data_IF_656798268742
#
_entry.id   IF_656798268742
#
_cell.length_a   1.000
_cell.length_b   1.000
_cell.length_c   1.000
_cell.angle_alpha   90.00
_cell.angle_beta   90.00
_cell.angle_gamma   90.00
#
_symmetry.space_group_name_H-M   'P 1'
#
loop_
_entity.id
_entity.type
_entity.pdbx_description
1 polymer ?
#
# COMPACT_ATOMS: atom_id res chain seq x y z
N UNK A 1 4.08 -13.81 10.89
CA UNK A 1 4.64 -13.50 10.14
C UNK A 1 3.88 -12.47 8.84
N UNK A 2 3.04 -13.23 8.52
CA UNK A 2 2.11 -12.90 7.34
C UNK A 2 1.01 -11.99 8.31
N UNK A 3 0.10 -12.66 8.92
CA UNK A 3 -0.66 -11.58 9.92
C UNK A 3 -0.44 -10.32 9.78
N UNK A 4 0.66 -10.17 10.58
CA UNK A 4 1.63 -8.43 10.98
C UNK A 4 1.16 -7.76 10.00
N UNK A 5 2.31 -8.21 8.79
CA UNK A 5 2.04 -7.99 7.53
C UNK A 5 0.93 -7.36 6.94
N UNK A 6 0.32 -8.31 6.49
CA UNK A 6 -1.02 -8.36 6.19
C UNK A 6 -2.01 -6.85 6.94
N UNK A 7 -1.86 -7.09 8.17
CA UNK A 7 -2.16 -6.24 9.16
C UNK A 7 -2.18 -4.44 9.14
N UNK A 8 -0.80 -4.43 8.63
CA UNK A 8 -0.01 -2.69 8.28
C UNK A 8 -0.24 -2.41 6.76
N UNK A 9 -0.73 -3.32 5.90
CA UNK A 9 -1.06 -3.20 4.28
C UNK A 9 -2.31 -2.94 4.69
N UNK A 10 -3.51 -3.44 5.63
CA UNK A 10 -4.73 -3.25 5.56
C UNK A 10 -4.78 -1.27 6.25
N UNK A 11 -3.62 -1.16 7.57
CA UNK A 11 -3.75 0.23 7.89
C UNK A 11 -3.29 1.00 7.08
N UNK A 12 -2.49 1.13 5.53
CA UNK A 12 -1.77 1.80 5.04
C UNK A 12 -3.00 1.90 3.61
N UNK A 13 -3.91 1.13 3.51
CA UNK A 13 -5.15 1.74 2.67
C UNK A 13 -6.15 2.56 2.96
N UNK A 14 -6.16 1.77 4.36
CA UNK A 14 -7.42 2.62 5.45
C UNK A 14 -6.91 4.00 5.34
N UNK A 15 -5.60 4.41 5.54
CA UNK A 15 -5.02 5.41 5.92
C UNK A 15 -5.39 6.70 4.44
N UNK A 16 -5.21 5.94 3.22
CA UNK A 16 -5.63 6.62 1.95
C UNK A 16 -7.13 6.53 1.87
N UNK A 17 -7.82 5.69 2.40
CA UNK A 17 -9.34 5.63 2.40
C UNK A 17 -9.64 7.05 2.77
N UNK A 18 -9.03 7.15 3.78
CA UNK A 18 -9.48 8.30 4.72
C UNK A 18 -9.14 9.73 4.44
N UNK A 19 -8.02 9.71 3.77
CA UNK A 19 -7.35 10.69 3.10
C UNK A 19 -5.99 11.30 4.17
N UNK A 20 -5.94 10.34 5.22
CA UNK A 20 -4.77 10.91 5.93
C UNK A 20 -3.46 10.34 5.63
N UNK A 21 -2.88 11.28 4.27
CA UNK A 21 -1.86 11.19 3.74
C UNK A 21 -0.39 11.47 4.56
N UNK A 22 -0.90 12.59 5.39
CA UNK A 22 0.03 12.51 6.66
C UNK A 22 0.80 11.31 7.58
N UNK A 23 -0.44 10.13 7.19
CA UNK A 23 0.28 9.19 8.43
C UNK A 23 1.05 7.96 7.54
N UNK A 24 1.23 8.31 5.97
CA UNK A 24 1.70 7.50 5.21
C UNK A 24 3.31 7.50 5.36
N UNK A 25 4.01 6.81 5.00
CA UNK A 25 5.96 6.60 5.02
C UNK A 25 5.91 6.35 3.33
N UNK A 26 6.74 7.71 3.31
CA UNK A 26 7.29 7.74 1.68
C UNK A 26 8.87 7.42 1.74
N UNK A 27 9.00 6.25 1.03
CA UNK A 27 10.42 5.91 0.97
C UNK A 27 11.19 7.07 -0.02
N UNK A 28 12.56 7.86 0.58
CA UNK A 28 13.49 8.52 -0.47
C UNK A 28 13.71 7.53 -1.72
N UNK A 29 13.17 8.43 -2.72
CA UNK A 29 13.52 8.23 -4.28
C UNK A 29 12.28 7.64 -5.01
N UNK A 30 11.36 7.56 -3.82
CA UNK A 30 9.96 6.90 -4.70
C UNK A 30 8.99 7.82 -4.67
N UNK A 31 7.84 7.49 -4.70
CA UNK A 31 6.69 8.49 -4.29
C UNK A 31 6.34 9.45 -3.58
N UNK A 32 6.25 10.66 -4.23
CA UNK A 32 5.97 11.81 -2.77
C UNK A 32 4.34 11.64 -2.45
N UNK A 33 4.13 12.67 -1.48
CA UNK A 33 2.51 13.14 -1.01
C UNK A 33 2.08 13.65 -2.37
N UNK A 34 2.65 14.66 -2.76
CA UNK A 34 2.32 15.55 -3.88
C UNK A 34 1.85 14.61 -5.38
N UNK A 35 2.65 13.71 -5.40
CA UNK A 35 2.22 12.79 -6.45
C UNK A 35 1.26 11.40 -6.24
N UNK A 36 1.09 11.39 -4.97
CA UNK A 36 -0.10 10.75 -4.24
C UNK A 36 -1.54 11.24 -4.60
N UNK A 37 -1.48 12.49 -3.89
CA UNK A 37 -2.63 13.36 -3.94
C UNK A 37 -3.05 14.14 -5.39
N UNK A 38 -2.15 13.60 -6.88
CA UNK A 38 -2.39 14.08 -8.34
C UNK A 38 -2.68 12.57 -8.59
N UNK A 39 -2.21 11.82 -8.28
CA UNK A 39 -2.98 9.82 -9.10
C UNK A 39 -4.48 9.76 -7.93
N UNK A 40 -4.86 10.25 -6.97
CA UNK A 40 -5.78 10.14 -5.97
C UNK A 40 -7.22 11.04 -6.38
N UNK A 41 -6.45 12.15 -7.07
CA UNK A 41 -7.35 13.21 -8.00
C UNK A 41 -7.78 12.46 -9.31
N UNK A 42 -6.69 11.45 -10.09
CA UNK A 42 -7.23 11.43 -11.37
C UNK A 42 -7.80 10.23 -11.25
N UNK A 43 -7.86 9.44 -10.25
CA UNK A 43 -8.55 8.02 -10.08
C UNK A 43 -10.21 8.88 -10.21
N UNK A 44 -10.33 9.94 -9.56
CA UNK A 44 -11.54 10.41 -9.19
C UNK A 44 -12.76 9.93 -8.93
N UNK A 45 -12.27 8.47 -8.08
CA UNK A 45 -13.64 7.96 -7.26
C UNK A 45 -12.42 7.69 -5.65
N UNK A 46 -13.88 7.68 -4.78
CA UNK A 46 -12.67 7.67 -3.40
C UNK A 46 -12.06 6.38 -3.53
N UNK A 47 -10.91 5.98 -2.80
CA UNK A 47 -10.52 4.73 -2.49
C UNK A 47 -11.02 4.12 -1.23
N UNK A 48 -11.23 3.07 -1.10
CA UNK A 48 -12.32 2.00 -0.09
C UNK A 48 -10.91 1.35 0.35
N UNK A 49 -11.17 0.97 1.68
CA UNK A 49 -10.38 -0.05 2.46
C UNK A 49 -10.67 -1.55 1.75
N UNK A 50 -9.01 -2.05 1.65
CA UNK A 50 -9.19 -3.54 1.33
C UNK A 50 -10.09 -4.35 2.03
N UNK A 51 -11.24 -5.19 1.07
CA UNK A 51 -11.93 -6.08 1.50
C UNK A 51 -10.61 -7.53 2.06
N UNK A 52 -11.43 -8.23 3.09
CA UNK A 52 -10.75 -9.03 4.07
C UNK A 52 -10.37 -10.51 3.44
N UNK A 53 -11.20 -10.59 2.21
CA UNK A 53 -10.94 -11.70 0.99
C UNK A 53 -9.57 -10.94 0.15
N UNK A 54 -9.67 -9.95 0.33
CA UNK A 54 -8.79 -9.51 -1.18
C UNK A 54 -7.52 -9.31 -0.53
N UNK A 55 -7.60 -9.04 1.41
CA UNK A 55 -6.20 -9.12 2.54
C UNK A 55 -5.38 -10.71 2.37
N UNK A 56 -5.98 -11.50 2.16
CA UNK A 56 -6.01 -13.11 2.85
C UNK A 56 -5.53 -13.20 1.38
N UNK A 57 -5.47 -13.18 0.16
CA UNK A 57 -5.04 -13.57 -1.23
C UNK A 57 -3.68 -12.65 -1.71
N UNK A 58 -3.59 -11.48 -0.88
CA UNK A 58 -2.36 -10.96 -0.94
C UNK A 58 -1.17 -11.34 -1.25
N UNK A 59 -0.57 -11.13 -2.46
CA UNK A 59 1.03 -12.11 -2.33
C UNK A 59 1.97 -11.03 -1.97
N UNK A 60 3.05 -11.36 -0.87
CA UNK A 60 4.02 -10.25 -0.15
C UNK A 60 5.12 -11.06 -0.07
N UNK A 61 5.65 -10.79 -1.45
CA UNK A 61 7.21 -11.32 -1.58
C UNK A 61 8.27 -10.73 -1.07
N UNK A 62 8.87 -11.66 -0.42
CA UNK A 62 10.39 -11.30 -0.04
C UNK A 62 11.61 -11.96 -1.30
N UNK A 63 12.13 -10.81 -1.97
CA UNK A 63 12.95 -10.93 -3.11
C UNK A 63 14.26 -11.21 -3.03
N UNK A 64 14.69 -11.17 -1.69
CA UNK A 64 16.01 -11.54 -1.05
C UNK A 64 15.99 -12.28 0.24
N UNK A 65 16.51 -13.43 0.24
CA UNK A 65 15.90 -14.44 1.48
C UNK A 65 16.78 -13.75 2.50
N UNK A 66 17.86 -13.41 2.44
CA UNK A 66 18.66 -12.63 3.42
C UNK A 66 18.53 -11.02 3.87
N UNK A 67 17.94 -10.60 3.12
CA UNK A 67 16.94 -9.17 3.61
C UNK A 67 15.51 -9.04 4.41
N UNK A 68 15.66 -8.35 5.10
CA UNK A 68 14.22 -7.91 5.58
C UNK A 68 13.83 -7.44 5.56
N UNK A 69 12.69 -7.40 4.53
CA UNK A 69 12.46 -6.29 3.01
C UNK A 69 11.59 -7.91 2.58
N UNK A 70 10.28 -6.74 2.38
CA UNK A 70 9.07 -7.47 1.85
C UNK A 70 8.30 -6.54 0.82
N UNK A 71 7.74 -6.91 -0.13
CA UNK A 71 7.27 -5.74 -1.66
C UNK A 71 5.88 -6.92 -1.55
N UNK A 72 4.83 -5.46 -1.52
CA UNK A 72 3.76 -6.31 -2.24
C UNK A 72 2.87 -4.99 -3.18
N UNK A 73 2.14 -5.94 -4.27
CA UNK A 73 1.60 -5.12 -5.38
C UNK A 73 0.40 -5.34 -4.93
N UNK A 74 -0.52 -4.53 -5.37
CA UNK A 74 -2.04 -4.54 -5.69
C UNK A 74 -3.07 -3.61 -6.06
N UNK A 75 -4.30 -4.27 -6.81
CA UNK A 75 -5.14 -3.07 -7.04
C UNK A 75 -6.08 -2.78 -6.07
N UNK A 76 -5.72 -1.58 -6.15
CA UNK A 76 -6.73 -0.68 -5.09
C UNK A 76 -8.23 -1.00 -5.44
N UNK A 77 -8.86 -1.13 -4.40
CA UNK A 77 -10.29 -0.79 -4.57
C UNK A 77 -11.12 0.70 -4.77
N UNK A 78 -11.88 1.14 -5.05
CA UNK A 78 -12.83 2.52 -5.06
C UNK A 78 -14.45 1.95 -4.88
N UNK A 79 -15.30 3.31 -4.57
CA UNK A 79 -16.75 3.14 -4.68
C UNK A 79 -17.03 2.60 -6.58
N UNK A 80 -16.69 2.52 -6.51
CA UNK A 80 -17.04 2.30 -8.46
C UNK A 80 -16.22 1.16 -8.96
N UNK A 81 -15.34 0.63 -8.66
CA UNK A 81 -14.69 -0.16 -8.82
C UNK A 81 -13.61 -1.31 -7.91
N UNK A 82 -14.09 -2.28 -8.28
CA UNK A 82 -13.40 -3.59 -7.18
C UNK A 82 -13.10 -4.63 -8.07
N UNK A 83 -11.92 -4.58 -8.10
CA UNK A 83 -10.93 -3.94 -8.41
C UNK A 83 -11.07 -2.42 -9.04
N UNK A 84 -10.00 -1.89 -9.02
CA UNK A 84 -9.75 -0.71 -10.02
C UNK A 84 -8.91 -0.99 -10.62
N UNK A 85 -8.47 -0.32 -11.97
CA UNK A 85 -7.33 -0.41 -12.70
C UNK A 85 -5.61 -0.05 -12.26
N UNK A 86 -6.12 0.69 -10.95
CA UNK A 86 -4.74 1.08 -10.50
C UNK A 86 -4.05 0.17 -9.56
N UNK A 87 -3.07 -0.05 -9.61
CA UNK A 87 -2.34 -0.20 -8.66
C UNK A 87 -1.34 -0.02 -7.81
N UNK A 88 -1.12 -0.58 -6.59
CA UNK A 88 -0.49 -0.35 -5.29
C UNK A 88 0.73 -0.82 -5.01
N UNK A 89 2.22 -0.23 -5.00
CA UNK A 89 2.82 -0.63 -5.01
C UNK A 89 3.91 -0.43 -3.20
N UNK A 90 4.20 -1.30 -2.49
CA UNK A 90 4.43 -0.85 -1.25
C UNK A 90 5.89 -2.10 -0.61
N UNK A 91 6.86 -1.21 0.15
CA UNK A 91 7.83 -2.31 0.27
C UNK A 91 8.02 -2.00 1.74
N UNK A 92 7.34 -3.15 2.55
CA UNK A 92 8.09 -3.26 4.05
C UNK A 92 9.39 -3.90 4.63
N UNK A 93 9.96 -2.97 5.37
CA UNK A 93 11.41 -2.89 5.80
C UNK A 93 11.02 -3.50 7.39
N UNK A 94 11.94 -3.79 7.93
CA UNK A 94 12.34 -4.32 9.45
C UNK A 94 13.23 -2.99 9.84
N UNK A 95 12.53 -2.00 10.95
CA UNK A 95 13.66 -1.11 11.37
C UNK A 95 13.49 -1.24 13.18
N UNK A 96 14.74 -1.84 13.40
CA UNK A 96 15.28 -2.13 14.47
C UNK A 96 14.59 -3.66 14.94
N UNK A 97 13.35 -3.74 15.80
CA UNK A 97 12.65 -4.43 15.89
C UNK A 97 10.89 -4.78 15.79
N UNK A 98 10.79 -3.59 14.82
CA UNK A 98 9.24 -3.79 14.09
C UNK A 98 9.52 -3.07 12.45
N UNK A 99 8.12 -3.99 12.21
CA UNK A 99 8.42 -3.45 10.76
C UNK A 99 7.41 -1.81 9.98
N UNK A 100 8.08 -1.63 9.24
CA UNK A 100 7.51 -0.32 8.78
C UNK A 100 7.47 -0.20 6.85
N UNK A 101 5.94 0.13 7.10
CA UNK A 101 5.44 -0.07 5.43
C UNK A 101 5.52 1.48 4.61
N UNK A 102 6.35 1.31 3.60
CA UNK A 102 6.79 2.72 2.58
C UNK A 102 5.78 2.33 1.69
N UNK A 103 5.11 3.74 1.13
CA UNK A 103 4.37 3.72 -0.20
C UNK A 103 5.92 3.68 -1.16
N UNK A 104 5.72 3.07 -1.95
CA UNK A 104 6.43 2.67 -3.55
C UNK A 104 5.85 3.76 -4.53
N UNK A 105 4.79 3.17 -5.05
CA UNK A 105 4.40 3.52 -6.66
C UNK A 105 3.22 3.29 -6.28
N UNK A 106 2.42 4.15 -7.09
CA UNK A 106 0.94 4.21 -7.75
C UNK A 106 0.66 4.14 -8.91
N UNK A 107 0.14 3.22 -9.70
CA UNK A 107 0.17 3.02 -11.06
C UNK A 107 -0.68 2.71 -11.76
N UNK A 108 -0.93 3.30 -12.91
CA UNK A 108 -2.41 3.03 -13.65
C UNK A 108 -2.00 1.11 -14.75
#
# INVERSE_FOLDING_TARGET
>A
MNDTINALIRECVQHIADGRLDRLNYHPGCITRSALERVLTEIGSPVIPLPEEDIAGLDVLKPLANEDRWVAEFQLSTVDERPSDWWLNLIILREGDRLVVYLDDIHY
#
